data_IF_642595463051
#
_entry.id   IF_642595463051
#
_cell.length_a   1.000
_cell.length_b   1.000
_cell.length_c   1.000
_cell.angle_alpha   90.00
_cell.angle_beta   90.00
_cell.angle_gamma   90.00
#
_symmetry.space_group_name_H-M   'P 1'
#
loop_
_entity.id
_entity.type
_entity.pdbx_description
1 polymer ?
#
# COMPACT_ATOMS: atom_id res chain seq x y z
N UNK A 1 25.78 -7.55 -20.73
CA UNK A 1 25.36 -8.38 -19.51
C UNK A 1 24.49 -8.02 -18.99
N UNK A 2 23.07 -8.07 -18.38
CA UNK A 2 21.97 -7.77 -17.68
C UNK A 2 21.97 -8.83 -17.07
N UNK A 3 22.59 -9.45 -15.82
CA UNK A 3 22.87 -10.02 -14.64
C UNK A 3 21.64 -9.15 -13.88
N UNK A 4 20.59 -8.82 -13.66
CA UNK A 4 19.63 -10.50 -13.25
C UNK A 4 18.24 -10.38 -13.94
N UNK A 5 17.23 -11.33 -13.87
CA UNK A 5 16.15 -11.27 -14.13
C UNK A 5 15.13 -10.86 -13.02
N UNK A 6 16.10 -10.40 -12.17
CA UNK A 6 15.17 -10.07 -10.49
C UNK A 6 14.77 -8.61 -10.46
N UNK A 7 13.45 -8.83 -10.08
CA UNK A 7 12.57 -7.35 -9.79
C UNK A 7 13.85 -7.06 -8.89
N UNK A 8 13.80 -5.44 -8.71
CA UNK A 8 14.41 -4.37 -7.50
C UNK A 8 13.29 -3.93 -6.28
N UNK A 9 13.40 -4.03 -5.43
CA UNK A 9 12.30 -2.60 -4.45
C UNK A 9 12.21 -1.44 -5.45
N UNK A 10 13.10 -0.83 -6.15
CA UNK A 10 13.23 0.41 -6.48
C UNK A 10 11.91 0.63 -7.60
N UNK A 11 11.84 -0.65 -8.73
CA UNK A 11 10.88 -0.99 -9.63
C UNK A 11 9.79 -0.29 -8.90
N UNK A 12 9.70 -1.20 -8.09
CA UNK A 12 8.11 -1.21 -6.78
C UNK A 12 7.94 0.16 -6.27
N UNK A 13 8.86 0.79 -5.86
CA UNK A 13 8.53 2.15 -5.17
C UNK A 13 7.87 2.65 -6.64
N UNK A 14 8.35 3.04 -7.44
CA UNK A 14 8.48 3.76 -8.84
C UNK A 14 6.91 3.55 -9.42
N UNK A 15 6.42 2.34 -9.17
CA UNK A 15 5.21 1.92 -9.60
C UNK A 15 3.98 2.35 -9.03
N UNK A 16 4.05 1.88 -7.86
CA UNK A 16 3.50 2.95 -6.14
C UNK A 16 3.42 4.47 -6.66
N UNK A 17 4.77 5.36 -6.75
CA UNK A 17 4.65 6.54 -6.98
C UNK A 17 4.05 7.24 -8.20
N UNK A 18 3.83 6.44 -8.88
CA UNK A 18 3.02 6.51 -9.90
C UNK A 18 1.30 6.42 -9.74
N UNK A 19 1.07 5.39 -9.28
CA UNK A 19 -0.25 5.10 -8.88
C UNK A 19 -0.84 6.03 -7.80
N UNK A 20 -0.20 6.54 -7.14
CA UNK A 20 -0.05 7.36 -5.96
C UNK A 20 -0.72 8.62 -6.43
N UNK A 21 0.56 9.60 -7.96
CA UNK A 21 0.04 10.48 -8.52
C UNK A 21 -1.09 10.51 -9.06
N UNK A 22 -1.44 9.26 -9.93
CA UNK A 22 -2.72 8.86 -10.95
C UNK A 22 -3.88 9.20 -9.76
N UNK A 23 -3.90 8.88 -8.58
CA UNK A 23 -5.42 8.97 -7.69
C UNK A 23 -5.50 10.46 -7.82
N UNK A 24 -4.23 11.26 -6.96
CA UNK A 24 -4.43 12.65 -7.06
C UNK A 24 -4.85 13.09 -8.37
N UNK A 25 -4.45 12.92 -9.29
CA UNK A 25 -5.40 13.35 -10.54
C UNK A 25 -6.55 13.26 -11.10
N UNK A 26 -6.85 12.06 -10.48
CA UNK A 26 -8.46 11.40 -10.58
C UNK A 26 -9.21 12.64 -9.53
N UNK A 27 -8.81 13.56 -8.87
CA UNK A 27 -9.58 14.00 -7.91
C UNK A 27 -10.22 13.31 -6.63
N UNK A 28 -10.31 11.67 -6.97
CA UNK A 28 -10.87 11.05 -5.83
C UNK A 28 -10.80 11.50 -4.34
N UNK A 29 -9.73 11.37 -3.94
CA UNK A 29 -9.70 12.41 -2.58
C UNK A 29 -10.11 13.70 -2.18
N UNK A 30 -10.26 14.65 -3.31
CA UNK A 30 -11.09 15.46 -2.65
C UNK A 30 -12.30 15.84 -2.15
N UNK A 31 -12.64 16.05 -1.05
CA UNK A 31 -13.45 16.21 -0.08
C UNK A 31 -14.32 17.33 -0.81
N UNK A 32 -15.83 17.59 -0.89
CA UNK A 32 -16.56 18.34 -1.14
C UNK A 32 -16.93 19.42 -0.11
N UNK A 33 -16.42 18.74 1.52
CA UNK A 33 -16.70 19.26 2.87
C UNK A 33 -15.30 19.95 3.33
N UNK A 34 -13.82 20.37 2.99
CA UNK A 34 -12.80 20.73 3.26
C UNK A 34 -12.40 19.86 3.44
N UNK A 35 -12.48 18.82 4.37
CA UNK A 35 -11.62 17.49 5.36
C UNK A 35 -10.99 16.71 4.30
N UNK A 36 -9.80 16.42 4.76
CA UNK A 36 -9.03 15.28 4.40
C UNK A 36 -9.84 13.93 4.57
N UNK A 37 -9.38 13.13 3.30
CA UNK A 37 -10.17 11.49 3.28
C UNK A 37 -8.92 11.10 4.01
N UNK A 38 -9.83 10.32 4.65
CA UNK A 38 -9.50 9.38 5.70
C UNK A 38 -8.98 7.93 5.13
N UNK A 39 -8.06 7.62 4.68
CA UNK A 39 -7.72 5.98 3.89
C UNK A 39 -6.92 4.95 4.99
N UNK A 40 -7.79 3.82 4.92
CA UNK A 40 -7.02 3.13 5.76
C UNK A 40 -6.25 2.08 4.46
N UNK A 41 -4.88 1.80 4.80
CA UNK A 41 -3.74 1.01 3.48
C UNK A 41 -3.63 0.12 4.13
N UNK A 42 -4.19 -1.20 3.37
CA UNK A 42 -3.80 -2.18 3.60
C UNK A 42 -2.70 -2.60 3.35
N UNK A 43 -1.83 -3.67 3.65
CA UNK A 43 -0.53 -4.32 3.15
C UNK A 43 -0.87 -4.63 1.56
N UNK A 44 0.41 -4.47 1.10
CA UNK A 44 -0.03 -4.82 -0.57
C UNK A 44 0.70 -6.31 0.11
N UNK A 45 -0.19 -6.99 -1.06
CA UNK A 45 -0.09 -8.98 -1.52
C UNK A 45 1.17 -9.07 -2.48
N UNK A 46 1.84 -10.29 -1.57
CA UNK A 46 2.75 -10.83 -3.10
C UNK A 46 1.85 -11.74 -3.15
N UNK A 47 2.04 -11.81 -4.81
CA UNK A 47 1.37 -13.04 -5.51
C UNK A 47 2.55 -13.30 -6.47
N UNK A 48 3.84 -13.12 -6.05
CA UNK A 48 4.92 -13.38 -7.07
C UNK A 48 5.68 -14.26 -6.31
N UNK A 49 6.14 -14.84 -7.14
CA UNK A 49 7.45 -16.46 -6.51
C UNK A 49 8.71 -15.83 -5.82
N UNK A 50 9.00 -14.36 -5.46
CA UNK A 50 9.96 -13.87 -4.97
C UNK A 50 9.73 -13.45 -3.79
N UNK A 51 10.97 -13.54 -2.87
CA UNK A 51 10.70 -12.51 -1.18
C UNK A 51 10.94 -10.98 -1.78
N UNK A 52 9.17 -10.70 -1.54
CA UNK A 52 9.58 -8.92 -1.92
C UNK A 52 8.96 -8.33 -0.47
N UNK A 53 9.99 -7.63 0.08
CA UNK A 53 9.41 -6.83 1.58
C UNK A 53 8.14 -6.38 1.37
N UNK A 54 7.14 -6.21 1.12
CA UNK A 54 5.56 -5.68 0.78
C UNK A 54 5.61 -4.03 1.84
N UNK A 55 5.64 -4.93 3.34
CA UNK A 55 6.06 -3.93 4.40
C UNK A 55 6.85 -2.66 3.72
N UNK A 56 7.56 -2.24 2.96
CA UNK A 56 8.25 -1.15 2.82
C UNK A 56 7.48 -0.11 1.88
N UNK A 57 6.84 -1.56 0.98
CA UNK A 57 6.09 -0.67 -0.38
C UNK A 57 4.91 -0.16 0.58
N UNK A 58 3.86 -0.43 1.09
CA UNK A 58 3.26 0.15 1.83
C UNK A 58 3.34 1.35 2.81
N UNK A 59 4.63 1.00 3.46
CA UNK A 59 4.94 2.62 4.42
C UNK A 59 4.86 3.44 3.00
N UNK A 60 5.62 3.27 1.93
CA UNK A 60 5.89 4.26 1.23
C UNK A 60 4.59 5.21 0.65
N UNK A 61 3.77 4.07 -0.14
CA UNK A 61 2.70 4.28 -0.29
C UNK A 61 1.66 5.38 1.14
N UNK A 62 1.50 4.70 2.17
CA UNK A 62 1.35 5.77 3.15
C UNK A 62 2.22 7.22 3.13
N UNK A 63 3.49 7.29 3.05
CA UNK A 63 4.18 8.50 3.00
C UNK A 63 3.27 9.46 2.16
N UNK A 64 3.43 8.39 0.90
CA UNK A 64 3.25 9.63 -0.43
C UNK A 64 1.60 10.17 -0.20
N UNK A 65 0.68 9.73 0.28
CA UNK A 65 -0.82 9.99 0.41
C UNK A 65 -0.61 10.74 1.29
N UNK A 66 0.29 10.66 2.45
CA UNK A 66 0.67 11.61 3.51
C UNK A 66 1.01 13.24 3.13
N UNK A 67 2.13 13.08 1.67
CA UNK A 67 2.89 14.21 1.10
C UNK A 67 1.59 14.83 0.22
N UNK A 68 0.52 14.09 -0.38
CA UNK A 68 -0.55 14.56 -1.05
C UNK A 68 -0.92 15.97 -0.56
N UNK A 69 -1.42 16.32 0.93
CA UNK A 69 -1.83 16.93 1.76
C UNK A 69 -3.66 16.43 1.79
N UNK A 70 -3.93 15.87 0.72
CA UNK A 70 -5.31 15.57 0.44
C UNK A 70 -6.42 14.49 1.02
N UNK A 71 -4.97 13.59 1.94
CA UNK A 71 -5.53 12.46 2.14
C UNK A 71 -4.76 12.52 3.78
N UNK A 72 -5.21 11.56 4.67
CA UNK A 72 -4.49 10.87 6.03
C UNK A 72 -4.46 8.94 6.28
N UNK A 73 -3.45 9.20 6.39
CA UNK A 73 -3.70 7.23 6.62
C UNK A 73 -4.41 7.10 8.06
N UNK A 74 -4.96 6.24 8.04
CA UNK A 74 -5.47 5.39 9.58
C UNK A 74 -4.14 4.21 9.95
N UNK A 75 -3.84 4.15 11.26
CA UNK A 75 -3.02 3.11 11.76
C UNK A 75 -3.88 2.41 12.61
N UNK A 76 -5.09 2.97 13.49
CA UNK A 76 -5.83 2.09 14.08
C UNK A 76 -6.51 0.89 13.36
N UNK A 77 -7.00 0.64 12.14
CA UNK A 77 -7.30 -0.32 11.90
C UNK A 77 -6.81 -0.41 10.34
N UNK A 78 -6.40 -1.71 9.67
CA UNK A 78 -6.12 -2.03 8.72
C UNK A 78 -6.56 -3.70 8.41
N UNK A 79 -5.93 -3.91 7.11
CA UNK A 79 -6.39 -5.32 6.78
C UNK A 79 -5.96 -6.75 7.00
N UNK A 80 -5.09 -6.61 8.54
CA UNK A 80 -4.93 -7.90 8.92
C UNK A 80 -5.06 -7.59 10.68
N UNK A 81 -5.47 -6.23 10.83
CA UNK A 81 -5.70 -5.67 12.21
C UNK A 81 -5.05 -3.83 11.84
N UNK A 82 -5.10 -3.09 13.04
CA UNK A 82 -4.15 -2.22 13.47
C UNK A 82 -3.09 -2.37 13.24
N UNK A 83 -2.14 -1.26 12.57
CA UNK A 83 -1.42 -0.87 12.14
C UNK A 83 -0.35 -0.90 13.28
N UNK A 84 -0.65 -0.04 14.19
CA UNK A 84 -0.15 0.39 15.75
C UNK A 84 -1.45 -0.02 16.47
N UNK A 85 -0.77 -0.48 17.26
CA UNK A 85 -1.38 -1.48 18.59
C UNK A 85 -1.67 -0.21 19.43
N UNK A 86 -1.20 0.76 19.81
CA UNK A 86 -0.76 2.14 20.55
C UNK A 86 -1.76 2.48 20.83
N UNK A 87 -2.42 2.95 19.94
CA UNK A 87 -3.99 3.58 19.64
C UNK A 87 -5.05 2.59 20.77
N UNK A 88 -4.65 1.20 20.89
CA UNK A 88 -5.90 0.61 21.25
C UNK A 88 -5.32 0.37 22.91
N UNK A 89 -4.33 0.31 22.91
CA UNK A 89 -3.47 0.41 24.73
C UNK A 89 -3.58 2.14 25.19
N UNK A 90 -3.60 2.61 24.51
CA UNK A 90 -3.08 4.27 25.06
C UNK A 90 -5.00 4.43 25.70
N UNK A 91 -6.32 4.10 24.78
CA UNK A 91 -7.45 3.88 25.42
C UNK A 91 -8.10 3.06 26.31
N UNK A 92 -7.22 1.71 26.55
CA UNK A 92 -6.86 0.79 27.63
C UNK A 92 -6.56 1.71 28.99
N UNK A 93 -5.58 2.52 28.87
CA UNK A 93 -5.63 2.95 29.98
C UNK A 93 -6.48 3.87 31.00
N UNK A 94 -7.75 3.29 30.68
CA UNK A 94 -8.96 4.23 31.20
C UNK A 94 -9.05 3.35 32.75
N UNK A 95 -9.57 4.60 33.41
CA UNK A 95 -9.37 4.11 35.11
C UNK A 95 -8.16 3.72 35.91
N UNK A 96 -7.22 3.33 34.81
CA UNK A 96 -5.84 3.80 35.87
C UNK A 96 -5.71 4.71 36.65
N UNK A 97 -4.91 4.68 38.18
CA UNK A 97 -4.20 5.60 38.93
C UNK A 97 -3.30 6.12 38.44
N UNK A 98 -2.34 5.48 37.84
CA UNK A 98 -1.01 5.97 37.21
C UNK A 98 -0.94 6.99 36.20
N UNK A 99 -2.09 7.33 35.66
CA UNK A 99 -1.96 8.38 34.34
C UNK A 99 -3.51 8.97 34.53
N UNK A 100 -3.05 10.40 33.83
CA UNK A 100 -3.59 11.60 34.13
C UNK A 100 -4.91 11.27 33.05
N UNK A 101 -6.25 10.87 33.48
CA UNK A 101 -7.29 10.19 33.07
C UNK A 101 -7.22 11.62 32.03
N UNK A 102 -7.24 13.08 32.12
CA UNK A 102 -7.73 14.22 31.04
C UNK A 102 -7.07 14.16 29.72
N UNK A 103 -5.85 13.20 29.82
CA UNK A 103 -4.63 13.05 28.68
C UNK A 103 -5.47 11.81 27.95
N UNK A 104 -6.07 10.64 28.66
CA UNK A 104 -6.69 9.78 27.76
C UNK A 104 -7.44 9.82 26.80
N UNK A 105 -7.46 9.52 25.89
CA UNK A 105 -7.83 9.40 24.88
C UNK A 105 -9.81 8.50 24.85
N UNK A 106 -10.98 8.96 24.86
CA UNK A 106 -11.85 8.08 24.87
C UNK A 106 -12.23 7.42 23.79
N UNK A 107 -12.80 6.51 24.32
CA UNK A 107 -13.65 5.84 23.70
C UNK A 107 -14.75 6.21 22.52
N UNK A 108 -15.07 5.80 21.17
CA UNK A 108 -15.13 6.42 20.22
C UNK A 108 -14.87 7.28 19.42
N UNK A 109 -13.57 7.61 19.68
CA UNK A 109 -13.56 9.11 19.51
C UNK A 109 -12.28 9.04 18.15
N UNK A 110 -11.94 7.18 17.92
CA UNK A 110 -11.21 6.89 16.60
C UNK A 110 -12.03 7.31 15.49
N UNK A 111 -11.26 8.25 14.71
CA UNK A 111 -12.02 8.27 13.07
C UNK A 111 -12.34 7.04 12.61
N UNK A 112 -13.35 6.75 11.65
CA UNK A 112 -13.59 5.44 10.73
C UNK A 112 -12.95 5.77 9.82
N UNK A 113 -12.46 4.96 8.80
CA UNK A 113 -11.47 5.33 7.39
C UNK A 113 -13.00 5.38 6.13
N UNK A 114 -12.87 6.54 5.49
CA UNK A 114 -13.67 6.85 4.61
C UNK A 114 -13.79 5.81 3.38
N UNK A 115 -12.36 5.69 2.67
CA UNK A 115 -11.71 4.86 2.08
C UNK A 115 -10.59 3.49 2.29
N UNK A 116 -10.42 2.32 2.09
CA UNK A 116 -9.86 1.28 2.00
C UNK A 116 -9.06 1.59 0.38
N UNK A 117 -7.63 1.41 0.35
CA UNK A 117 -6.30 1.34 -0.23
C UNK A 117 -6.20 0.07 -0.28
N UNK A 118 -6.17 -0.52 -1.37
CA UNK A 118 -5.43 -2.60 -1.22
C UNK A 118 -4.26 -2.20 -2.59
N UNK A 119 -3.76 -3.10 -2.86
CA UNK A 119 -2.20 -3.38 -3.34
C UNK A 119 -1.89 -4.92 -3.73
N UNK A 120 -1.78 -5.25 -4.92
CA UNK A 120 -1.09 -7.18 -5.23
C UNK A 120 -0.22 -6.53 -6.07
N UNK A 121 0.70 -7.45 -5.94
CA UNK A 121 2.09 -7.85 -7.14
C UNK A 121 1.43 -9.06 -7.37
N UNK A 122 1.36 -9.55 -8.64
CA UNK A 122 1.40 -10.72 -9.30
C UNK A 122 2.46 -10.57 -10.25
N UNK A 123 2.83 -12.02 -10.26
CA UNK A 123 4.18 -12.43 -11.43
C UNK A 123 3.44 -13.14 -12.61
N UNK A 124 3.74 -12.89 -13.94
CA UNK A 124 4.07 -14.23 -14.81
C UNK A 124 5.27 -14.25 -15.40
N UNK A 125 5.94 -15.47 -15.87
CA UNK A 125 7.23 -15.94 -15.99
C UNK A 125 6.63 -16.60 -17.51
N UNK A 126 7.71 -16.47 -18.54
CA UNK A 126 7.76 -16.62 -19.45
C UNK A 126 9.63 -17.03 -19.63
N UNK A 127 9.62 -18.60 -20.06
CA UNK A 127 10.57 -19.77 -20.47
C UNK A 127 10.25 -19.73 -21.81
N UNK A 128 11.21 -19.27 -22.99
CA UNK A 128 11.33 -19.92 -24.26
C UNK A 128 12.66 -19.83 -24.81
N UNK A 129 13.36 -21.31 -24.72
CA UNK A 129 14.52 -21.58 -25.37
C UNK A 129 15.33 -21.19 -24.01
N UNK A 130 16.92 -19.90 -24.35
CA UNK A 130 17.70 -19.51 -22.85
C UNK A 130 16.70 -18.51 -22.56
N UNK A 131 15.84 -17.51 -23.28
CA UNK A 131 15.58 -16.56 -22.71
C UNK A 131 14.45 -16.85 -21.55
N UNK A 132 14.72 -15.64 -20.73
CA UNK A 132 13.66 -15.86 -19.51
C UNK A 132 13.12 -14.81 -19.61
N UNK A 133 11.32 -14.72 -19.01
CA UNK A 133 11.05 -13.05 -18.52
C UNK A 133 10.17 -12.99 -17.78
N UNK A 134 10.05 -11.76 -16.83
CA UNK A 134 9.10 -11.98 -16.12
C UNK A 134 8.48 -11.04 -16.07
N UNK A 135 7.19 -11.18 -16.35
CA UNK A 135 6.43 -9.85 -16.58
C UNK A 135 5.87 -9.83 -14.72
N UNK A 136 5.59 -8.20 -14.78
CA UNK A 136 5.34 -8.00 -13.07
C UNK A 136 4.03 -6.90 -13.51
N UNK A 137 2.97 -7.18 -12.61
CA UNK A 137 1.96 -6.69 -12.37
C UNK A 137 1.60 -5.92 -10.83
N UNK A 138 1.36 -4.62 -10.83
CA UNK A 138 1.33 -4.36 -9.35
C UNK A 138 -0.01 -3.18 -9.62
N UNK A 139 -0.86 -4.13 -9.48
CA UNK A 139 -1.89 -3.56 -8.73
C UNK A 139 -3.11 -3.05 -8.24
N UNK A 140 -3.67 -1.86 -7.86
CA UNK A 140 -3.80 -0.98 -6.70
C UNK A 140 -5.42 -0.80 -6.89
N UNK A 141 -6.69 -0.93 -6.15
CA UNK A 141 -7.39 -0.10 -6.31
C UNK A 141 -8.03 0.96 -4.58
N UNK A 142 -9.12 1.48 -4.88
CA UNK A 142 -9.22 2.14 -3.93
C UNK A 142 -10.75 2.08 -3.51
N UNK A 143 -11.22 2.18 -2.55
CA UNK A 143 -12.50 1.28 -2.55
C UNK A 143 -13.10 2.55 -1.38
N UNK A 144 -14.44 2.78 -2.04
CA UNK A 144 -15.25 3.86 -0.77
C UNK A 144 -16.08 2.51 -0.04
N UNK A 145 -15.66 3.14 1.44
CA UNK A 145 -15.65 2.18 2.78
C UNK A 145 -17.77 2.08 2.87
N UNK A 146 -18.14 3.37 2.15
CA UNK A 146 -19.70 3.19 2.82
C UNK A 146 -20.40 2.52 1.51
N UNK A 147 -19.90 3.01 0.21
CA UNK A 147 -20.53 2.02 -0.93
C UNK A 147 -20.34 0.54 -1.06
N UNK A 148 -18.91 0.44 -1.11
CA UNK A 148 -17.69 -0.63 -1.36
C UNK A 148 -17.68 -0.66 -2.65
N UNK A 149 -17.70 0.57 -3.32
CA UNK A 149 -17.45 0.77 -4.96
C UNK A 149 -16.15 0.93 -5.09
N UNK A 150 -15.49 0.21 -5.77
CA UNK A 150 -13.91 0.86 -6.55
C UNK A 150 -14.33 2.32 -7.22
N UNK A 151 -13.42 3.31 -6.41
CA UNK A 151 -13.76 4.62 -6.75
C UNK A 151 -12.55 4.98 -7.87
N UNK A 152 -11.24 3.85 -7.60
CA UNK A 152 -10.21 4.43 -8.29
C UNK A 152 -9.67 2.68 -8.76
N UNK A 153 -8.79 2.89 -9.72
CA UNK A 153 -8.07 2.05 -9.87
C UNK A 153 -6.87 1.56 -10.78
N UNK A 154 -5.80 1.66 -10.80
CA UNK A 154 -4.49 1.85 -11.57
C UNK A 154 -3.93 0.54 -11.43
N UNK A 155 -3.03 0.30 -12.43
CA UNK A 155 -2.27 -0.58 -13.14
C UNK A 155 -0.55 -0.27 -13.52
N UNK A 156 0.48 -0.62 -12.75
CA UNK A 156 2.10 -0.56 -13.12
C UNK A 156 2.57 -2.06 -13.52
N UNK A 157 2.95 -1.67 -14.72
CA UNK A 157 3.52 -2.99 -15.34
C UNK A 157 5.17 -3.08 -15.11
N UNK A 158 5.66 -3.88 -14.98
CA UNK A 158 7.17 -3.88 -14.93
C UNK A 158 7.82 -5.62 -15.79
N UNK A 159 8.56 -5.13 -17.19
CA UNK A 159 8.79 -6.32 -17.86
C UNK A 159 10.44 -6.33 -17.26
N UNK A 160 10.93 -7.68 -16.93
CA UNK A 160 12.23 -8.39 -16.63
C UNK A 160 12.84 -8.87 -17.97
N UNK A 161 13.40 -9.23 -18.81
CA UNK A 161 13.95 -10.41 -19.83
C UNK A 161 15.50 -10.64 -18.77
N UNK A 162 15.76 -11.64 -19.23
CA UNK A 162 17.64 -12.28 -18.91
C UNK A 162 17.54 -13.57 -19.88
N UNK A 163 18.73 -13.12 -20.29
CA UNK A 163 18.93 -14.72 -21.38
C UNK A 163 20.34 -15.41 -20.52
N UNK A 164 20.13 -16.59 -20.50
CA UNK A 164 21.15 -17.54 -19.81
C UNK A 164 22.27 -17.78 -20.97
N UNK A 165 23.22 -17.65 -20.36
CA UNK A 165 24.54 -17.94 -21.62
C UNK A 165 25.16 -18.76 -21.78
N UNK A 166 25.38 -19.04 -23.35
CA UNK A 166 25.24 -20.80 -23.96
C UNK A 166 26.30 -21.69 -23.11
N UNK A 167 27.41 -21.15 -22.62
CA UNK A 167 28.52 -22.09 -22.17
C UNK A 167 28.92 -21.32 -20.88
N UNK A 168 29.26 -22.25 -19.84
CA UNK A 168 29.84 -22.03 -18.63
C UNK A 168 28.95 -22.44 -16.79
N UNK A 169 29.73 -22.86 -16.21
CA UNK A 169 29.29 -23.26 -14.88
C UNK A 169 28.98 -22.62 -14.20
#
# INVERSE_FOLDING_TARGET
LVTTGDINPKDWQIAAEKSINSIVESGVLNRNDGRKSVIMVSQVKNSTTQHINTRILTDKIRQALLRTGKAVTTTAVGGEGPDDAASKQVRDLRDSEMFDQKTVQQMGTAVAPDMSLAGEIVQEKYNEGRTRESYYFFHMTLTDLKTGLAVWEDNAEVLKQGTRPALGF
#
